data_IF_690576142214
#
_entry.id   IF_690576142214
#
_cell.length_a   1.000
_cell.length_b   1.000
_cell.length_c   1.000
_cell.angle_alpha   90.00
_cell.angle_beta   90.00
_cell.angle_gamma   90.00
#
_symmetry.space_group_name_H-M   'P 1'
#
loop_
_entity.id
_entity.type
_entity.pdbx_description
1 polymer ?
#
# COMPACT_ATOMS: atom_id res chain seq x y z
N UNK A 1 -18.87 -31.44 -19.32
CA UNK A 1 -19.03 -31.42 -17.95
C UNK A 1 -19.78 -29.73 -17.71
N UNK A 2 -20.76 -29.63 -16.45
CA UNK A 2 -21.44 -28.53 -16.36
C UNK A 2 -20.53 -27.69 -15.04
N UNK A 3 -20.39 -26.27 -15.92
CA UNK A 3 -19.44 -25.85 -15.18
C UNK A 3 -20.89 -25.30 -13.70
N UNK A 4 -20.61 -25.61 -12.55
CA UNK A 4 -20.98 -24.96 -11.66
C UNK A 4 -21.24 -23.16 -11.46
N UNK A 5 -22.45 -22.81 -11.56
CA UNK A 5 -22.62 -21.29 -11.80
C UNK A 5 -22.17 -20.64 -10.47
N UNK A 6 -20.97 -19.66 -10.66
CA UNK A 6 -19.77 -19.07 -9.68
C UNK A 6 -21.32 -17.81 -9.18
N UNK A 7 -22.01 -18.03 -8.07
CA UNK A 7 -22.27 -17.77 -7.44
C UNK A 7 -22.06 -16.65 -6.00
N UNK A 8 -22.22 -15.20 -6.49
CA UNK A 8 -22.07 -14.33 -4.80
C UNK A 8 -22.87 -13.40 -4.74
N UNK A 9 -23.43 -13.08 -3.94
CA UNK A 9 -24.31 -11.56 -3.80
C UNK A 9 -24.18 -10.72 -4.31
N UNK A 10 -25.07 -9.63 -4.63
CA UNK A 10 -24.88 -8.43 -5.32
C UNK A 10 -25.58 -7.49 -4.57
N UNK A 11 -24.79 -6.81 -3.36
CA UNK A 11 -24.95 -5.49 -2.61
C UNK A 11 -25.39 -4.56 -3.84
N UNK A 12 -26.04 -3.48 -3.54
CA UNK A 12 -26.46 -2.12 -4.40
C UNK A 12 -25.29 -1.32 -4.73
N UNK A 13 -24.19 -1.22 -3.44
CA UNK A 13 -23.76 -0.20 -4.07
C UNK A 13 -22.15 -1.32 -3.20
N UNK A 14 -21.06 -1.52 -4.08
CA UNK A 14 -20.02 -2.51 -4.54
C UNK A 14 -18.46 -1.40 -4.80
N UNK A 15 -18.03 -1.93 -2.96
CA UNK A 15 -16.54 -1.08 -3.66
C UNK A 15 -15.90 -1.54 -4.99
N UNK A 16 -14.78 -1.02 -5.81
CA UNK A 16 -14.50 -1.15 -7.38
C UNK A 16 -13.87 -2.76 -7.04
N UNK A 17 -12.39 -2.86 -5.51
CA UNK A 17 -12.10 -3.99 -5.72
C UNK A 17 -13.00 -5.49 -5.29
N UNK A 18 -14.00 -5.09 -4.95
CA UNK A 18 -14.78 -5.77 -4.98
C UNK A 18 -15.85 -6.01 -6.39
N UNK A 19 -15.53 -5.65 -6.68
CA UNK A 19 -16.28 -5.38 -8.38
C UNK A 19 -15.82 -6.40 -8.99
N UNK A 20 -14.39 -6.22 -9.07
CA UNK A 20 -12.97 -6.95 -9.76
C UNK A 20 -13.31 -8.33 -9.00
N UNK A 21 -13.30 -8.32 -8.18
CA UNK A 21 -13.48 -9.92 -7.40
C UNK A 21 -14.55 -10.44 -8.06
N UNK A 22 -15.81 -10.18 -7.70
CA UNK A 22 -17.55 -10.26 -7.88
C UNK A 22 -16.99 -10.98 -9.62
N UNK A 23 -16.20 -10.07 -10.66
CA UNK A 23 -16.26 -10.01 -11.78
C UNK A 23 -15.82 -11.36 -12.36
N UNK A 24 -14.19 -11.38 -11.68
CA UNK A 24 -13.21 -12.56 -12.14
C UNK A 24 -13.89 -14.05 -11.69
N UNK A 25 -14.33 -13.86 -10.60
CA UNK A 25 -14.94 -15.22 -9.70
C UNK A 25 -16.60 -16.14 -11.01
N UNK A 26 -17.03 -14.99 -11.05
CA UNK A 26 -18.39 -15.24 -11.98
C UNK A 26 -18.20 -15.63 -13.28
N UNK A 27 -16.90 -15.20 -14.04
CA UNK A 27 -16.20 -15.63 -14.91
C UNK A 27 -15.19 -16.88 -15.17
N UNK A 28 -15.39 -16.92 -14.05
CA UNK A 28 -14.60 -19.20 -13.64
C UNK A 28 -13.37 -18.41 -14.15
N UNK A 29 -12.26 -17.57 -13.58
CA UNK A 29 -10.79 -16.76 -14.06
C UNK A 29 -10.06 -17.39 -12.86
N UNK A 30 -10.98 -17.10 -11.39
CA UNK A 30 -10.12 -17.17 -10.78
C UNK A 30 -10.80 -18.24 -9.16
N UNK A 31 -10.57 -18.91 -8.80
CA UNK A 31 -11.63 -19.07 -7.44
C UNK A 31 -10.81 -18.93 -6.33
N UNK A 32 -9.69 -18.56 -5.96
CA UNK A 32 -8.50 -17.99 -5.13
C UNK A 32 -7.96 -16.71 -5.08
N UNK A 33 -8.56 -15.97 -4.05
CA UNK A 33 -8.14 -13.93 -4.33
C UNK A 33 -7.19 -13.77 -2.61
N UNK A 34 -6.66 -13.02 -3.20
CA UNK A 34 -5.26 -12.22 -2.16
C UNK A 34 -5.79 -10.90 -2.05
N UNK A 35 -6.72 -10.41 -1.13
CA UNK A 35 -6.72 -8.92 -0.99
C UNK A 35 -5.62 -8.71 0.52
N UNK A 36 -5.07 -7.34 -0.35
CA UNK A 36 -3.60 -6.69 0.56
C UNK A 36 -4.17 -5.09 0.13
N UNK A 37 -3.06 -4.38 0.59
CA UNK A 37 -2.86 -2.89 1.06
C UNK A 37 -4.16 -2.81 2.35
N UNK A 38 -4.90 -1.57 1.98
CA UNK A 38 -5.63 -1.20 2.44
C UNK A 38 -7.09 -2.20 3.48
N UNK A 39 -6.60 -3.05 3.81
CA UNK A 39 -7.63 -4.13 4.33
C UNK A 39 -8.30 -4.07 5.74
N UNK A 40 -7.59 -2.89 7.22
CA UNK A 40 -8.15 -2.92 7.82
C UNK A 40 -8.85 -1.65 7.79
N UNK A 41 -9.03 -0.83 6.78
CA UNK A 41 -10.16 0.27 6.81
C UNK A 41 -11.87 -0.54 6.98
N UNK A 42 -12.56 1.21 6.81
CA UNK A 42 -13.83 0.74 6.70
C UNK A 42 -14.70 0.63 5.26
N UNK A 43 -15.25 0.21 4.94
CA UNK A 43 -16.04 0.07 3.72
C UNK A 43 -17.93 0.24 3.59
N UNK A 44 -18.28 1.57 2.26
CA UNK A 44 -19.75 1.29 2.72
C UNK A 44 -20.23 0.31 2.21
N UNK A 45 -21.16 -0.06 2.85
CA UNK A 45 -22.22 -1.13 3.44
C UNK A 45 -23.39 -0.32 2.82
N UNK A 46 -24.35 -1.22 2.98
CA UNK A 46 -25.85 -1.09 3.31
C UNK A 46 -26.78 -0.51 4.53
N UNK A 47 -25.47 -1.32 5.71
CA UNK A 47 -25.63 -0.74 7.06
C UNK A 47 -24.96 0.19 7.81
N UNK A 48 -23.97 1.24 6.57
CA UNK A 48 -23.26 2.79 7.23
C UNK A 48 -21.72 2.19 6.46
N UNK A 49 -20.76 1.71 7.58
CA UNK A 49 -19.32 1.83 7.15
C UNK A 49 -18.75 0.93 8.39
N UNK A 50 -18.57 -0.50 7.39
CA UNK A 50 -17.93 -1.84 7.91
C UNK A 50 -16.50 -1.99 8.11
N UNK A 51 -15.93 -3.08 8.59
CA UNK A 51 -14.59 -3.71 8.15
C UNK A 51 -14.47 -4.24 7.40
N UNK A 52 -13.79 -4.61 6.24
CA UNK A 52 -13.73 -5.59 5.11
C UNK A 52 -14.47 -7.13 5.60
N UNK A 53 -13.72 -7.54 6.37
CA UNK A 53 -13.99 -8.76 6.98
C UNK A 53 -15.59 -9.15 7.10
N UNK A 54 -16.17 -8.03 7.86
CA UNK A 54 -18.00 -7.80 7.86
C UNK A 54 -18.32 -7.73 6.71
N UNK A 55 -17.99 -7.04 5.51
CA UNK A 55 -18.44 -6.65 4.67
C UNK A 55 -18.90 -7.98 3.62
N UNK A 56 -17.43 -9.06 3.49
CA UNK A 56 -17.19 -10.07 2.97
C UNK A 56 -18.17 -11.07 3.76
N UNK A 57 -18.61 -11.44 4.83
CA UNK A 57 -19.67 -12.25 5.44
C UNK A 57 -20.69 -11.57 5.18
N UNK A 58 -21.49 -10.54 5.26
CA UNK A 58 -22.60 -10.51 5.50
C UNK A 58 -23.37 -10.24 3.92
N UNK A 59 -22.23 -9.33 3.37
CA UNK A 59 -22.79 -8.50 1.94
C UNK A 59 -22.33 -9.24 0.95
N UNK A 60 -20.91 -9.55 0.64
CA UNK A 60 -20.66 -10.73 -0.39
C UNK A 60 -20.78 -11.85 -0.55
N UNK A 61 -20.31 -12.63 0.60
CA UNK A 61 -20.62 -14.21 0.67
C UNK A 61 -21.95 -14.36 1.14
N UNK A 62 -23.00 -14.05 1.48
CA UNK A 62 -23.97 -14.43 2.18
C UNK A 62 -24.92 -15.22 1.73
N UNK A 63 -24.96 -15.46 0.62
CA UNK A 63 -25.08 -17.16 0.01
C UNK A 63 -24.23 -18.60 0.14
N UNK A 64 -23.26 -18.30 0.85
CA UNK A 64 -22.14 -19.46 1.04
C UNK A 64 -21.89 -19.65 2.46
N UNK A 65 -21.46 -21.16 2.68
CA UNK A 65 -20.80 -21.35 3.63
C UNK A 65 -19.91 -21.09 4.11
N UNK A 66 -19.42 -20.31 5.25
CA UNK A 66 -18.33 -19.24 5.64
C UNK A 66 -17.38 -19.87 6.61
N UNK A 67 -16.13 -20.47 6.36
CA UNK A 67 -14.72 -20.59 7.16
C UNK A 67 -13.86 -20.00 7.26
N UNK A 68 -13.68 -19.13 8.39
CA UNK A 68 -12.44 -18.61 8.99
C UNK A 68 -11.27 -19.23 9.02
N UNK A 69 -10.14 -18.59 9.06
CA UNK A 69 -8.94 -19.52 10.17
C UNK A 69 -8.41 -17.59 10.11
N UNK A 70 -7.70 -18.03 11.07
CA UNK A 70 -6.10 -17.59 11.71
C UNK A 70 -4.82 -18.31 12.37
N UNK A 71 -3.99 -17.83 12.84
CA UNK A 71 -3.17 -18.74 13.75
C UNK A 71 -3.66 -18.87 15.18
N UNK A 72 -4.27 -17.43 15.61
CA UNK A 72 -4.83 -17.00 16.59
C UNK A 72 -5.91 -17.88 17.25
N UNK A 73 -6.91 -17.83 16.55
CA UNK A 73 -8.07 -18.42 16.40
C UNK A 73 -8.46 -19.58 16.39
N UNK A 74 -8.00 -19.48 15.35
CA UNK A 74 -8.09 -21.42 14.55
C UNK A 74 -9.08 -21.43 13.25
N UNK A 75 -9.89 -22.60 13.42
CA UNK A 75 -10.91 -22.41 12.63
C UNK A 75 -12.68 -22.05 13.40
N UNK A 76 -12.74 -21.17 12.36
CA UNK A 76 -14.30 -20.33 13.23
C UNK A 76 -14.78 -20.33 11.87
N UNK A 77 -16.53 -19.88 12.37
CA UNK A 77 -17.71 -20.27 10.67
C UNK A 77 -18.27 -19.05 11.48
N UNK A 78 -19.08 -18.78 10.46
CA UNK A 78 -20.06 -17.86 9.90
C UNK A 78 -21.14 -18.27 11.01
N UNK A 79 -21.80 -19.52 11.32
CA UNK A 79 -23.17 -19.93 11.78
C UNK A 79 -22.40 -21.20 12.11
N UNK A 80 -23.45 -21.61 13.22
CA UNK A 80 -23.31 -23.03 13.84
C UNK A 80 -23.69 -24.22 12.58
N UNK A 81 -24.92 -23.73 11.83
CA UNK A 81 -25.11 -24.55 10.96
C UNK A 81 -24.10 -25.51 9.74
N UNK A 82 -23.30 -24.29 9.52
CA UNK A 82 -21.40 -24.11 8.90
C UNK A 82 -20.56 -24.96 9.49
N UNK A 83 -21.01 -24.70 11.12
CA UNK A 83 -20.10 -25.40 11.90
C UNK A 83 -20.28 -27.23 12.09
N UNK A 84 -21.81 -27.15 12.20
CA UNK A 84 -21.85 -28.79 12.20
C UNK A 84 -22.24 -29.62 11.19
N UNK A 85 -22.10 -28.81 10.01
CA UNK A 85 -21.92 -29.12 8.60
C UNK A 85 -20.32 -29.73 8.15
N UNK A 86 -19.31 -28.62 8.86
CA UNK A 86 -17.75 -28.93 8.64
C UNK A 86 -17.62 -29.90 10.08
N UNK A 87 -17.93 -30.07 11.04
CA UNK A 87 -17.70 -30.92 11.78
C UNK A 87 -18.74 -32.67 11.42
N UNK A 88 -19.50 -32.67 11.11
CA UNK A 88 -20.05 -33.83 10.20
C UNK A 88 -19.07 -34.74 9.11
N UNK A 89 -19.02 -33.66 8.50
CA UNK A 89 -17.60 -33.91 7.37
C UNK A 89 -16.39 -34.49 7.12
N UNK A 90 -15.94 -33.80 9.24
CA UNK A 90 -14.55 -34.34 9.31
C UNK A 90 -14.70 -35.77 9.85
N UNK A 91 -16.18 -35.88 10.54
CA UNK A 91 -16.14 -37.46 11.00
C UNK A 91 -16.80 -38.61 10.18
N UNK A 92 -16.86 -38.22 8.84
CA UNK A 92 -16.96 -39.03 7.68
C UNK A 92 -15.39 -39.53 7.57
N UNK A 93 -14.35 -38.81 7.74
CA UNK A 93 -12.67 -39.31 7.28
C UNK A 93 -12.04 -39.81 8.28
N UNK A 94 -12.54 -39.23 9.52
CA UNK A 94 -12.11 -39.98 10.93
C UNK A 94 -13.35 -40.17 11.98
N UNK A 95 -14.09 -41.47 12.13
CA UNK A 95 -15.22 -41.71 13.68
C UNK A 95 -14.57 -41.57 14.33
N UNK A 96 -13.53 -41.67 14.88
CA UNK A 96 -12.74 -41.25 16.22
C UNK A 96 -12.46 -40.14 16.58
N UNK A 97 -13.05 -38.64 15.58
CA UNK A 97 -13.29 -37.73 15.74
C UNK A 97 -13.95 -37.48 16.68
N UNK A 98 -13.92 -37.31 17.96
CA UNK A 98 -15.32 -36.46 19.04
C UNK A 98 -15.45 -34.76 19.04
N UNK A 99 -15.04 -33.96 18.37
CA UNK A 99 -14.97 -32.24 17.98
C UNK A 99 -16.46 -32.19 17.98
N UNK A 100 -16.83 -31.20 18.76
CA UNK A 100 -18.12 -31.50 19.41
C UNK A 100 -18.64 -29.63 18.93
N UNK A 101 -17.16 -28.96 19.38
CA UNK A 101 -17.52 -27.45 19.36
C UNK A 101 -16.36 -26.64 18.53
N UNK A 102 -16.08 -26.01 18.09
CA UNK A 102 -14.91 -25.12 17.41
C UNK A 102 -13.64 -24.99 18.01
N UNK A 103 -13.91 -24.79 19.22
CA UNK A 103 -12.62 -24.60 20.38
C UNK A 103 -12.13 -25.82 20.60
N UNK A 104 -12.19 -26.96 20.08
CA UNK A 104 -11.23 -28.33 20.10
C UNK A 104 -10.81 -28.42 19.23
N UNK A 105 -10.64 -27.96 17.90
CA UNK A 105 -10.63 -27.76 16.49
C UNK A 105 -8.94 -27.08 16.73
N UNK A 106 -7.79 -27.96 16.01
CA UNK A 106 -6.61 -27.83 15.77
C UNK A 106 -6.50 -25.79 15.21
N UNK A 107 -5.49 -25.37 16.23
CA UNK A 107 -5.09 -24.09 15.54
C UNK A 107 -3.69 -23.75 14.65
N UNK A 108 -3.03 -25.10 15.11
CA UNK A 108 -1.85 -25.21 13.64
C UNK A 108 -2.00 -25.10 12.61
N UNK A 109 -1.63 -24.45 11.28
CA UNK A 109 -2.22 -24.60 10.35
C UNK A 109 -1.76 -26.21 9.16
N UNK A 110 -0.43 -26.77 10.10
CA UNK A 110 -0.41 -28.19 9.58
C UNK A 110 -1.65 -29.05 9.67
N UNK A 111 -2.38 -28.77 10.28
CA UNK A 111 -3.39 -29.70 10.97
C UNK A 111 -4.95 -29.00 10.50
N UNK A 112 -4.90 -27.54 10.72
CA UNK A 112 -5.88 -26.78 10.05
C UNK A 112 -6.33 -26.99 8.94
N UNK A 113 -5.55 -26.02 8.03
CA UNK A 113 -5.23 -26.86 6.49
C UNK A 113 -6.24 -27.46 5.44
N UNK A 114 -5.56 -29.27 6.43
CA UNK A 114 -6.31 -30.24 5.86
C UNK A 114 -7.51 -30.61 5.99
N UNK A 115 -7.89 -30.49 7.12
CA UNK A 115 -9.57 -29.83 7.44
C UNK A 115 -10.41 -29.15 6.93
N UNK A 116 -9.73 -28.14 6.21
CA UNK A 116 -10.74 -26.95 5.60
C UNK A 116 -10.81 -27.16 4.12
N UNK A 117 -9.08 -28.04 3.58
CA UNK A 117 -9.09 -28.59 2.13
C UNK A 117 -10.77 -29.42 2.12
N UNK A 118 -10.17 -30.49 3.02
CA UNK A 118 -11.60 -31.75 2.84
C UNK A 118 -13.14 -30.87 2.55
N UNK A 119 -13.07 -30.37 3.43
CA UNK A 119 -14.61 -29.28 3.75
C UNK A 119 -14.97 -28.89 2.03
N UNK A 120 -14.05 -28.30 1.76
CA UNK A 120 -13.87 -27.49 0.61
C UNK A 120 -13.74 -29.11 -0.71
N UNK A 121 -13.75 -29.39 -0.62
CA UNK A 121 -13.22 -30.51 -1.08
C UNK A 121 -14.58 -31.49 -1.43
N UNK A 122 -15.16 -31.80 -0.40
CA UNK A 122 -16.39 -32.66 -0.46
C UNK A 122 -17.46 -31.95 -0.37
N UNK A 123 -17.64 -30.58 -0.21
CA UNK A 123 -18.68 -29.45 -0.17
C UNK A 123 -18.87 -28.30 -1.66
N UNK A 124 -19.81 -27.85 -1.28
CA UNK A 124 -20.21 -26.73 -2.81
C UNK A 124 -20.89 -25.70 -1.90
N UNK A 125 -20.79 -24.40 -2.31
CA UNK A 125 -21.21 -22.89 -1.61
C UNK A 125 -20.17 -22.62 -0.50
N UNK A 126 -19.40 -22.84 -0.45
CA UNK A 126 -18.23 -22.91 0.67
C UNK A 126 -17.50 -21.84 0.24
N UNK A 127 -17.00 -20.63 0.97
CA UNK A 127 -16.05 -19.57 0.95
C UNK A 127 -14.82 -19.87 2.43
N UNK A 128 -14.04 -19.79 2.05
CA UNK A 128 -12.59 -19.74 3.18
C UNK A 128 -12.50 -18.38 3.16
N UNK A 129 -11.93 -17.82 4.73
CA UNK A 129 -11.30 -16.59 4.31
C UNK A 129 -10.41 -16.60 5.50
N UNK A 130 -9.21 -16.43 5.22
CA UNK A 130 -7.67 -16.52 5.94
C UNK A 130 -6.83 -15.13 5.94
N UNK A 131 -7.05 -15.18 7.08
CA UNK A 131 -6.81 -13.83 7.73
C UNK A 131 -5.19 -14.01 8.50
N UNK A 132 -4.68 -12.76 8.27
CA UNK A 132 -2.99 -12.38 8.40
C UNK A 132 -2.28 -13.90 7.94
N UNK A 133 -1.88 -13.54 6.45
CA UNK A 133 -1.97 -14.83 6.23
C UNK A 133 -0.15 -14.71 5.82
N UNK A 134 0.62 -13.44 6.20
CA UNK A 134 2.01 -13.84 6.38
C UNK A 134 2.68 -14.16 7.55
N UNK A 135 1.37 -14.87 8.93
CA UNK A 135 1.96 -14.93 10.09
C UNK A 135 1.84 -17.09 9.91
N UNK A 136 1.41 -17.40 8.97
CA UNK A 136 0.91 -18.33 8.40
C UNK A 136 2.37 -19.01 7.22
N UNK A 137 2.41 -18.17 6.37
CA UNK A 137 3.69 -18.15 4.99
C UNK A 137 4.15 -16.79 4.78
N UNK A 138 4.85 -16.92 6.17
CA UNK A 138 5.94 -15.96 5.91
C UNK A 138 6.63 -15.77 4.62
N UNK A 139 7.14 -14.76 4.17
CA UNK A 139 8.33 -14.43 3.55
C UNK A 139 9.44 -14.95 3.57
N UNK A 140 10.11 -15.98 2.70
CA UNK A 140 12.17 -16.38 3.12
C UNK A 140 12.19 -17.53 2.17
N UNK A 141 13.45 -18.27 2.60
CA UNK A 141 13.63 -19.36 1.47
C UNK A 141 12.92 -20.90 2.37
N UNK A 142 13.00 -21.43 1.51
CA UNK A 142 11.98 -22.82 2.27
C UNK A 142 12.67 -23.40 3.03
N UNK A 143 14.70 -23.42 2.49
CA UNK A 143 15.26 -24.29 4.03
C UNK A 143 15.19 -23.38 5.13
N UNK A 144 14.64 -22.51 5.59
CA UNK A 144 14.32 -21.66 6.96
C UNK A 144 13.16 -22.04 7.58
N UNK A 145 11.83 -22.37 7.02
CA UNK A 145 10.99 -23.22 7.67
C UNK A 145 10.86 -24.26 8.19
N UNK A 146 10.09 -24.44 8.85
CA UNK A 146 9.55 -25.80 9.94
C UNK A 146 9.40 -26.52 9.18
N UNK A 147 9.27 -27.81 9.41
CA UNK A 147 8.67 -28.76 8.81
C UNK A 147 6.98 -28.41 8.67
N UNK A 148 6.34 -27.71 9.73
CA UNK A 148 4.73 -27.85 9.51
C UNK A 148 4.35 -26.88 9.10
N UNK A 149 5.38 -25.43 8.56
CA UNK A 149 5.06 -24.44 7.73
C UNK A 149 5.68 -24.97 6.31
N UNK A 150 6.45 -25.66 6.11
CA UNK A 150 6.68 -26.41 4.89
C UNK A 150 5.14 -26.96 4.59
N UNK A 151 4.36 -28.08 5.98
CA UNK A 151 3.34 -29.12 5.13
C UNK A 151 2.33 -28.01 4.72
N UNK A 152 2.22 -26.88 5.72
CA UNK A 152 0.83 -25.49 5.57
C UNK A 152 1.22 -25.21 4.16
N UNK A 153 2.53 -24.56 3.87
CA UNK A 153 2.82 -24.48 2.79
C UNK A 153 1.99 -25.12 1.47
N UNK A 154 2.89 -26.52 1.54
CA UNK A 154 2.23 -27.49 0.54
C UNK A 154 0.57 -27.90 0.53
N UNK A 155 0.11 -27.71 1.58
CA UNK A 155 -1.35 -27.65 1.69
C UNK A 155 -1.94 -26.23 0.80
N UNK A 156 -1.72 -25.38 0.66
CA UNK A 156 -2.34 -24.28 0.13
C UNK A 156 -1.71 -24.39 -1.30
N UNK A 157 -0.55 -24.91 -1.52
CA UNK A 157 -0.22 -24.71 -3.02
C UNK A 157 -0.89 -26.16 -3.88
N UNK A 158 -1.88 -27.15 -2.72
CA UNK A 158 -2.36 -27.78 -3.31
C UNK A 158 -3.85 -27.57 -3.79
N UNK A 159 -4.49 -26.66 -3.15
CA UNK A 159 -5.62 -25.51 -2.87
C UNK A 159 -5.66 -24.36 -4.16
N UNK A 160 -4.50 -24.33 -4.61
CA UNK A 160 -4.20 -23.26 -5.96
C UNK A 160 -4.59 -23.98 -7.06
N UNK A 161 -3.48 -25.48 -7.06
CA UNK A 161 -3.66 -26.38 -8.56
C UNK A 161 -4.80 -27.28 -8.36
N UNK A 162 -5.52 -27.48 -7.54
CA UNK A 162 -6.42 -28.37 -8.04
C UNK A 162 -7.88 -27.93 -8.62
N UNK A 163 -7.98 -28.21 -10.15
CA UNK A 163 -9.25 -28.11 -11.11
C UNK A 163 -10.34 -28.00 -10.61
N UNK A 164 -10.48 -28.69 -9.39
CA UNK A 164 -11.39 -28.95 -8.85
C UNK A 164 -12.45 -27.65 -8.48
N UNK A 165 -11.31 -26.96 -7.68
CA UNK A 165 -11.77 -25.90 -7.20
C UNK A 165 -12.50 -24.88 -8.00
N UNK A 166 -12.28 -24.97 -9.34
CA UNK A 166 -13.02 -23.80 -10.32
C UNK A 166 -14.11 -24.81 -10.78
N UNK A 167 -14.36 -25.95 -10.74
CA UNK A 167 -15.62 -26.72 -10.63
C UNK A 167 -16.91 -26.50 -9.90
N UNK A 168 -16.44 -26.42 -8.94
CA UNK A 168 -17.58 -25.87 -7.74
C UNK A 168 -17.66 -24.57 -7.34
N UNK A 169 -18.97 -24.09 -6.81
CA UNK A 169 -19.16 -22.80 -6.80
C UNK A 169 -18.06 -22.47 -4.85
N UNK A 170 -17.15 -23.44 -4.81
CA UNK A 170 -16.43 -22.63 -3.66
C UNK A 170 -15.19 -21.83 -3.90
N UNK A 171 -14.73 -20.72 -2.92
CA UNK A 171 -13.75 -19.86 -2.88
C UNK A 171 -12.92 -19.40 -1.71
N UNK A 172 -11.73 -19.21 -2.03
CA UNK A 172 -11.23 -18.80 -1.19
C UNK A 172 -10.03 -17.68 -1.52
N UNK A 173 -10.55 -16.52 0.02
CA UNK A 173 -10.33 -15.13 0.41
C UNK A 173 -8.92 -15.52 0.99
N UNK A 174 -7.81 -14.77 0.82
CA UNK A 174 -6.66 -14.69 1.55
C UNK A 174 -6.63 -13.36 1.87
N UNK A 175 -6.27 -12.99 3.43
CA UNK A 175 -6.23 -11.35 3.43
C UNK A 175 -3.94 -11.46 3.87
N UNK A 176 -3.71 -10.39 3.52
CA UNK A 176 -2.19 -10.19 3.65
C UNK A 176 -2.59 -8.84 3.85
N UNK A 177 -1.46 -8.16 4.47
CA UNK A 177 -1.41 -6.49 4.74
C UNK A 177 -0.70 -5.84 3.15
N UNK A 178 0.19 -7.12 2.93
CA UNK A 178 1.44 -6.77 2.02
C UNK A 178 1.63 -8.16 1.11
N UNK A 179 1.74 -7.95 -0.39
CA UNK A 179 2.43 -9.19 -0.93
C UNK A 179 3.97 -9.45 -0.83
N UNK A 180 4.77 -8.64 -0.47
CA UNK A 180 6.03 -8.43 -0.27
C UNK A 180 6.40 -9.63 1.30
N UNK A 181 5.80 -9.63 2.26
CA UNK A 181 5.28 -10.41 3.48
C UNK A 181 5.04 -11.99 2.90
N UNK A 182 4.19 -12.27 2.17
CA UNK A 182 3.69 -13.47 1.28
C UNK A 182 4.74 -14.43 0.97
N UNK A 183 5.20 -15.55 1.29
CA UNK A 183 6.25 -16.71 0.64
C UNK A 183 6.06 -16.39 -1.18
N UNK A 184 7.06 -16.48 -1.32
CA UNK A 184 7.33 -16.49 -2.93
C UNK A 184 5.95 -17.20 -3.68
N UNK A 185 5.79 -18.77 -3.39
CA UNK A 185 5.20 -19.80 -3.90
C UNK A 185 4.06 -19.54 -3.92
N UNK A 186 3.72 -18.60 -3.29
CA UNK A 186 2.19 -18.57 -2.91
C UNK A 186 1.52 -17.11 -4.18
N UNK A 187 2.30 -15.81 -4.19
CA UNK A 187 2.08 -14.76 -4.20
C UNK A 187 2.36 -14.99 -5.97
N UNK A 188 3.49 -15.82 -6.20
CA UNK A 188 3.86 -15.77 -7.68
C UNK A 188 2.56 -16.50 -8.42
N UNK A 189 1.76 -17.45 -7.72
CA UNK A 189 1.03 -18.57 -8.39
C UNK A 189 -0.12 -17.76 -9.28
N UNK A 190 0.20 -18.29 -10.48
CA UNK A 190 -1.16 -17.87 -11.50
C UNK A 190 -2.03 -18.51 -11.45
N UNK A 191 -2.52 -19.00 -10.26
CA UNK A 191 -4.23 -19.43 -9.95
C UNK A 191 -4.78 -18.31 -8.78
N UNK A 192 -3.15 -17.75 -8.21
CA UNK A 192 -4.11 -16.83 -7.39
C UNK A 192 -4.50 -15.67 -7.59
N UNK A 193 -5.56 -15.03 -7.47
CA UNK A 193 -6.12 -13.41 -8.23
C UNK A 193 -5.44 -12.51 -7.52
N UNK A 194 -4.55 -11.51 -7.64
CA UNK A 194 -4.14 -11.12 -6.24
C UNK A 194 -5.21 -9.30 -6.88
N UNK A 195 -6.24 -9.13 -5.54
CA UNK A 195 -6.40 -7.52 -5.53
C UNK A 195 -6.27 -7.07 -4.73
N UNK A 196 -5.98 -5.58 -5.25
CA UNK A 196 -5.09 -4.42 -4.26
C UNK A 196 -6.70 -3.88 -3.76
N UNK A 197 -6.63 -3.71 -2.27
CA UNK A 197 -7.34 -2.41 -1.37
C UNK A 197 -7.09 -1.17 -1.57
N UNK A 198 -7.88 -0.24 -2.26
CA UNK A 198 -7.03 1.06 -2.42
C UNK A 198 -7.59 2.00 -1.26
N UNK A 199 -6.65 3.12 -0.79
CA UNK A 199 -6.82 3.97 0.11
C UNK A 199 -8.28 4.44 -0.71
N UNK A 200 -9.06 5.08 0.25
CA UNK A 200 -10.51 6.15 -0.24
C UNK A 200 -10.00 7.38 -0.64
N UNK A 201 -10.74 7.36 -2.05
CA UNK A 201 -10.65 8.48 -3.00
C UNK A 201 -11.51 9.60 -2.23
N UNK A 202 -11.19 11.41 -2.94
CA UNK A 202 -11.92 12.78 -2.58
C UNK A 202 -13.43 11.89 -2.15
N UNK A 203 -14.10 11.23 -2.96
CA UNK A 203 -15.68 11.61 -3.44
C UNK A 203 -16.46 10.61 -1.90
N UNK A 204 -15.72 9.11 -2.03
CA UNK A 204 -15.66 8.40 -0.85
C UNK A 204 -15.38 9.10 1.23
N UNK A 205 -14.14 9.86 0.92
CA UNK A 205 -14.06 10.69 2.19
C UNK A 205 -14.90 11.26 2.55
N UNK A 206 -15.20 12.18 1.54
CA UNK A 206 -16.34 13.59 1.63
C UNK A 206 -17.75 12.60 1.72
N UNK A 207 -18.38 11.70 1.02
CA UNK A 207 -19.32 11.10 1.72
C UNK A 207 -19.25 10.17 2.89
N UNK A 208 -17.92 9.92 3.79
CA UNK A 208 -18.02 9.36 5.03
C UNK A 208 -17.73 10.72 6.07
N UNK A 209 -17.09 11.76 5.84
CA UNK A 209 -17.21 12.76 6.72
C UNK A 209 -18.63 13.34 6.64
N UNK A 210 -19.28 13.40 5.37
CA UNK A 210 -20.69 14.32 5.82
C UNK A 210 -21.73 13.14 6.44
N UNK A 211 -21.72 12.04 5.93
CA UNK A 211 -22.51 11.15 6.94
C UNK A 211 -22.22 11.09 8.32
N UNK A 212 -21.42 10.68 8.92
CA UNK A 212 -20.39 10.91 10.12
C UNK A 212 -21.03 11.84 10.93
N UNK A 213 -20.39 13.46 10.44
CA UNK A 213 -21.07 14.64 10.88
C UNK A 213 -22.30 14.79 11.14
N UNK A 214 -23.21 14.14 9.76
CA UNK A 214 -24.68 14.20 10.32
C UNK A 214 -25.15 13.39 11.56
N UNK A 215 -24.64 12.07 11.72
CA UNK A 215 -24.62 11.24 12.28
C UNK A 215 -24.01 11.53 14.29
N UNK A 216 -23.09 12.18 13.85
CA UNK A 216 -22.61 12.72 15.06
C UNK A 216 -22.43 13.91 14.83
N UNK A 217 -22.54 14.93 15.21
CA UNK A 217 -22.43 16.19 15.26
C UNK A 217 -21.15 16.91 15.85
N UNK A 218 -20.28 17.67 15.52
CA UNK A 218 -19.11 18.15 16.30
C UNK A 218 -20.07 19.95 16.54
N UNK A 219 -19.53 19.83 17.48
CA UNK A 219 -20.04 21.50 18.10
C UNK A 219 -19.15 23.16 17.32
N UNK A 220 -17.95 22.87 17.23
CA UNK A 220 -17.30 23.87 16.55
C UNK A 220 -15.88 22.61 15.74
N UNK A 221 -16.52 22.95 13.85
CA UNK A 221 -15.56 22.67 13.02
C UNK A 221 -15.15 24.15 12.61
N UNK A 222 -13.77 24.46 12.38
CA UNK A 222 -12.84 25.46 11.98
C UNK A 222 -13.06 25.64 10.15
N UNK A 223 -13.64 24.63 9.92
CA UNK A 223 -13.45 24.27 8.27
C UNK A 223 -14.91 23.95 7.71
N UNK A 224 -15.05 23.95 6.16
CA UNK A 224 -16.21 23.53 5.22
C UNK A 224 -15.86 21.83 5.40
N UNK A 225 -16.98 21.35 4.77
CA UNK A 225 -16.62 19.83 4.56
C UNK A 225 -15.34 19.78 3.19
N UNK A 226 -15.62 20.37 2.24
CA UNK A 226 -14.63 20.23 1.28
C UNK A 226 -13.00 20.97 1.51
N UNK A 227 -13.08 21.86 2.45
CA UNK A 227 -11.84 21.49 3.40
C UNK A 227 -11.06 20.69 3.89
N UNK A 228 -12.22 20.02 4.67
CA UNK A 228 -11.62 19.29 6.00
C UNK A 228 -11.30 17.72 4.75
N UNK A 229 -12.07 17.79 3.91
CA UNK A 229 -12.02 16.16 2.86
C UNK A 229 -10.79 16.40 2.33
N UNK A 230 -10.11 17.51 2.04
CA UNK A 230 -8.31 18.23 1.20
C UNK A 230 -7.91 17.68 2.47
N UNK A 231 -7.98 18.45 3.23
CA UNK A 231 -7.04 18.02 4.40
C UNK A 231 -6.60 16.70 4.74
N UNK A 232 -7.43 16.16 4.75
CA UNK A 232 -7.68 14.59 5.16
C UNK A 232 -7.22 13.58 3.91
N UNK A 233 -7.02 14.22 2.80
CA UNK A 233 -6.24 13.15 2.01
C UNK A 233 -5.02 12.55 2.84
N UNK A 234 -4.64 11.31 1.45
CA UNK A 234 -3.99 10.21 2.34
C UNK A 234 -4.23 9.41 3.85
N UNK A 235 -5.26 9.84 4.15
CA UNK A 235 -5.74 8.93 5.43
C UNK A 235 -6.97 7.96 4.76
N UNK A 236 -7.05 6.79 5.48
CA UNK A 236 -8.20 6.15 5.48
C UNK A 236 -9.54 6.30 6.38
N UNK A 237 -10.57 5.89 6.34
CA UNK A 237 -11.70 6.50 7.01
C UNK A 237 -11.90 6.27 8.59
N UNK A 238 -10.97 4.64 8.70
CA UNK A 238 -10.68 4.26 10.49
C UNK A 238 -10.07 5.82 10.50
N UNK A 239 -9.37 6.55 10.14
CA UNK A 239 -8.27 7.74 10.85
C UNK A 239 -8.93 8.86 11.25
N UNK A 240 -9.75 8.80 9.88
CA UNK A 240 -11.07 9.63 9.74
C UNK A 240 -12.14 9.67 10.84
N UNK A 241 -12.19 8.67 11.23
CA UNK A 241 -13.21 8.10 12.11
C UNK A 241 -12.78 8.74 13.63
N UNK A 242 -11.44 8.47 13.81
CA UNK A 242 -10.48 8.71 14.96
C UNK A 242 -10.94 10.43 15.07
N UNK A 243 -10.02 10.62 14.06
CA UNK A 243 -9.92 12.09 14.02
C UNK A 243 -11.38 13.14 14.58
N UNK A 244 -12.46 12.49 14.09
CA UNK A 244 -13.87 13.32 13.95
C UNK A 244 -14.08 12.77 15.57
N UNK A 245 -13.99 11.15 16.36
CA UNK A 245 -14.28 10.93 17.62
C UNK A 245 -13.66 12.24 18.84
N UNK A 246 -12.57 12.05 18.16
CA UNK A 246 -11.68 13.41 19.28
C UNK A 246 -12.29 14.90 19.24
N UNK A 247 -12.58 15.43 18.01
CA UNK A 247 -12.95 16.50 18.27
C UNK A 247 -14.10 16.89 18.65
N UNK A 248 -14.71 15.79 19.17
CA UNK A 248 -16.66 15.52 19.58
C UNK A 248 -15.81 15.69 21.24
N UNK A 249 -14.62 15.19 21.83
CA UNK A 249 -14.70 15.54 23.03
C UNK A 249 -13.96 16.08 23.14
N UNK A 250 -13.72 17.21 22.31
CA UNK A 250 -12.66 18.43 22.58
C UNK A 250 -13.12 19.89 23.02
N UNK A 251 -13.31 20.61 24.10
CA UNK A 251 -14.20 21.72 23.49
C UNK A 251 -13.53 22.92 22.79
N UNK A 252 -12.29 22.63 21.91
CA UNK A 252 -12.22 23.68 20.64
C UNK A 252 -12.73 23.21 19.54
N UNK A 253 -13.38 21.63 19.88
CA UNK A 253 -13.84 21.20 18.45
C UNK A 253 -12.49 20.59 17.56
N UNK A 254 -12.87 20.94 16.31
CA UNK A 254 -11.78 20.57 14.81
C UNK A 254 -11.63 21.37 14.53
N UNK A 255 -9.82 22.28 14.87
CA UNK A 255 -9.60 23.35 13.93
C UNK A 255 -8.39 22.73 13.04
N UNK A 256 -7.76 23.85 12.13
CA UNK A 256 -6.83 23.18 10.89
C UNK A 256 -5.55 22.78 11.48
N UNK A 257 -5.32 22.92 12.84
CA UNK A 257 -3.92 22.22 13.17
C UNK A 257 -3.94 20.98 13.47
N UNK A 258 -5.48 20.71 14.41
CA UNK A 258 -5.23 19.37 14.49
C UNK A 258 -5.42 18.74 13.97
N UNK A 259 -6.55 18.82 12.52
CA UNK A 259 -6.10 17.86 11.10
C UNK A 259 -4.94 17.53 10.99
N UNK A 260 -4.03 18.78 10.69
CA UNK A 260 -2.65 18.90 10.26
C UNK A 260 -1.76 18.20 10.90
N UNK A 261 -1.34 18.07 12.32
CA UNK A 261 -0.98 17.48 13.20
C UNK A 261 -0.86 16.04 13.43
N UNK A 262 -2.51 15.56 13.56
CA UNK A 262 -2.89 14.19 13.48
C UNK A 262 -2.47 13.80 12.19
N UNK A 263 -2.77 13.91 11.01
CA UNK A 263 -2.26 13.59 9.81
C UNK A 263 -1.00 13.01 9.57
N UNK A 264 0.24 14.49 9.94
CA UNK A 264 1.22 14.20 10.20
C UNK A 264 1.70 12.62 11.13
N UNK A 265 1.52 12.85 12.16
CA UNK A 265 1.46 11.73 13.03
C UNK A 265 1.17 10.38 12.83
N UNK A 266 -0.46 10.08 12.21
CA UNK A 266 -0.61 8.86 11.53
C UNK A 266 0.52 8.59 10.68
N UNK A 267 0.75 9.16 9.35
CA UNK A 267 1.10 9.15 8.23
C UNK A 267 2.83 8.61 8.83
N UNK A 268 3.39 9.40 9.63
CA UNK A 268 4.53 9.07 9.74
C UNK A 268 4.42 7.79 10.50
N UNK A 269 3.65 7.59 11.56
CA UNK A 269 3.93 6.25 12.09
C UNK A 269 3.58 4.84 11.45
N UNK A 270 2.74 5.33 10.30
CA UNK A 270 2.36 4.27 9.31
C UNK A 270 3.29 3.51 8.48
N UNK A 271 4.37 4.54 8.13
CA UNK A 271 5.49 4.55 7.16
C UNK A 271 6.88 4.47 8.29
N UNK A 272 6.49 3.54 9.37
CA UNK A 272 7.59 3.50 10.17
C UNK A 272 8.81 4.24 10.44
N UNK A 273 8.47 5.82 10.58
CA UNK A 273 9.27 6.55 10.22
C UNK A 273 10.39 6.65 9.35
N UNK A 274 10.15 6.27 8.07
CA UNK A 274 10.95 6.18 6.82
C UNK A 274 10.32 6.96 5.95
N UNK A 275 9.59 8.04 6.06
CA UNK A 275 9.36 9.18 5.68
C UNK A 275 8.89 10.48 6.26
N UNK A 276 9.16 11.27 6.57
CA UNK A 276 9.37 12.87 6.90
C UNK A 276 8.16 13.71 6.31
N UNK A 277 7.32 14.24 6.76
CA UNK A 277 6.97 15.71 6.16
C UNK A 277 7.66 16.77 6.41
N UNK A 278 8.10 17.61 5.71
CA UNK A 278 8.77 18.59 5.07
C UNK A 278 7.57 20.04 5.23
N UNK A 279 8.26 21.16 6.42
CA UNK A 279 7.04 22.33 5.94
C UNK A 279 7.94 22.99 5.16
N UNK A 280 8.07 23.47 4.25
CA UNK A 280 9.21 24.59 3.22
C UNK A 280 8.75 25.69 4.06
N UNK A 281 9.54 26.37 4.52
CA UNK A 281 9.44 27.77 5.29
C UNK A 281 9.48 28.63 4.22
N UNK A 282 10.54 28.80 3.12
CA UNK A 282 11.56 29.85 2.66
C UNK A 282 10.99 29.72 0.68
N UNK A 283 10.82 30.55 -0.32
CA UNK A 283 10.64 30.55 -1.44
C UNK A 283 12.53 30.22 -2.22
N UNK A 284 12.27 30.25 -3.57
CA UNK A 284 13.57 30.18 -4.17
C UNK A 284 14.07 31.25 -3.69
N UNK A 285 13.21 32.74 -3.79
CA UNK A 285 13.90 34.04 -3.15
C UNK A 285 15.29 34.19 -2.32
N UNK A 286 14.62 33.31 -1.48
CA UNK A 286 15.56 33.34 -0.27
C UNK A 286 17.37 32.42 -0.39
N UNK A 287 17.47 31.67 -1.48
CA UNK A 287 18.45 30.84 -2.09
C UNK A 287 19.42 31.49 -3.28
N UNK A 288 20.22 32.31 -2.29
CA UNK A 288 21.03 32.90 -2.67
C UNK A 288 22.27 32.18 -3.81
N UNK A 289 22.92 33.34 -4.79
CA UNK A 289 22.82 32.67 -6.18
C UNK A 289 22.11 31.85 -7.15
N UNK A 290 22.99 31.12 -7.50
CA UNK A 290 22.01 30.32 -8.71
C UNK A 290 21.00 30.36 -9.37
N UNK A 291 21.61 31.67 -10.40
CA UNK A 291 20.57 32.34 -11.05
C UNK A 291 19.72 31.11 -11.93
N UNK A 292 20.59 30.68 -12.70
CA UNK A 292 20.11 30.05 -13.95
C UNK A 292 19.33 28.42 -13.21
N UNK A 293 19.67 27.73 -12.35
CA UNK A 293 18.77 26.79 -10.94
C UNK A 293 18.12 27.52 -10.83
N UNK A 294 17.59 28.75 -10.75
CA UNK A 294 16.45 29.17 -9.85
C UNK A 294 15.41 29.81 -11.46
N UNK A 295 15.41 30.10 -12.03
CA UNK A 295 15.12 30.82 -13.08
C UNK A 295 14.60 29.44 -13.77
N UNK A 296 15.27 28.04 -14.14
CA UNK A 296 14.74 26.65 -14.22
C UNK A 296 13.60 26.50 -13.41
N UNK A 297 13.68 26.37 -12.03
CA UNK A 297 13.24 26.08 -11.02
C UNK A 297 11.53 26.91 -11.00
N UNK A 298 11.66 28.19 -11.72
CA UNK A 298 10.37 28.94 -11.47
C UNK A 298 9.66 28.98 -12.65
N UNK A 299 10.41 28.56 -14.04
CA UNK A 299 9.58 27.78 -15.08
C UNK A 299 8.53 26.94 -15.04
N UNK A 300 9.34 25.85 -14.24
CA UNK A 300 8.68 24.40 -13.85
C UNK A 300 7.72 24.55 -12.57
N UNK A 301 7.75 25.91 -11.54
CA UNK A 301 6.56 26.15 -10.47
C UNK A 301 5.58 26.65 -11.42
N UNK A 302 5.82 27.48 -12.01
CA UNK A 302 4.66 28.39 -12.84
C UNK A 302 3.71 27.44 -13.75
N UNK A 303 4.62 26.45 -14.25
CA UNK A 303 3.99 25.61 -15.15
C UNK A 303 3.10 24.61 -14.20
N UNK A 304 3.04 23.75 -13.31
CA UNK A 304 3.09 23.27 -12.25
C UNK A 304 1.20 24.08 -11.97
N UNK A 305 2.04 25.27 -11.19
CA UNK A 305 0.81 26.63 -11.04
C UNK A 305 -0.45 26.51 -11.65
N UNK A 306 -0.14 26.76 -12.87
CA UNK A 306 -1.12 26.93 -14.18
C UNK A 306 -1.81 25.78 -14.34
N UNK A 307 -1.99 24.56 -13.73
CA UNK A 307 -2.35 23.28 -14.20
C UNK A 307 -2.05 22.36 -15.38
N UNK A 308 -0.86 22.98 -15.89
CA UNK A 308 -0.18 22.45 -16.96
C UNK A 308 0.40 20.97 -16.32
N UNK A 309 0.00 19.91 -15.79
CA UNK A 309 0.70 18.98 -15.31
C UNK A 309 1.27 17.78 -16.48
N UNK A 310 0.97 17.98 -17.54
CA UNK A 310 1.42 17.23 -18.61
C UNK A 310 2.83 17.78 -18.53
N UNK A 311 3.48 18.95 -18.93
CA UNK A 311 4.46 19.63 -19.34
C UNK A 311 5.85 19.51 -17.86
N UNK A 312 4.84 18.91 -16.80
CA UNK A 312 5.77 19.23 -15.81
C UNK A 312 6.73 17.79 -15.69
N UNK A 313 7.95 17.55 -15.06
CA UNK A 313 9.02 16.69 -15.07
C UNK A 313 8.39 15.58 -14.06
N UNK A 314 8.50 14.68 -14.07
CA UNK A 314 8.22 13.62 -13.12
C UNK A 314 9.67 13.36 -12.22
N UNK A 315 10.64 14.28 -13.15
CA UNK A 315 11.94 14.31 -12.12
C UNK A 315 12.71 15.25 -11.95
N UNK A 316 13.53 15.52 -11.19
CA UNK A 316 14.64 16.69 -11.02
C UNK A 316 15.78 15.87 -10.27
N UNK A 317 17.00 16.01 -10.66
CA UNK A 317 18.44 15.32 -10.00
C UNK A 317 19.00 16.91 -9.79
N UNK A 318 18.98 17.26 -8.51
CA UNK A 318 19.88 18.52 -8.44
C UNK A 318 21.26 17.68 -7.55
N UNK A 319 22.71 17.87 -8.69
CA UNK A 319 23.98 17.67 -8.30
C UNK A 319 24.46 18.75 -8.23
N UNK A 320 25.41 18.41 -6.82
CA UNK A 320 26.66 18.89 -6.70
C UNK A 320 27.00 18.70 -4.93
N UNK A 321 28.34 19.63 -4.85
CA UNK A 321 29.60 19.31 -3.92
C UNK A 321 28.44 19.36 -2.75
N UNK A 322 28.56 18.31 -1.27
CA UNK A 322 27.94 18.98 0.15
C UNK A 322 28.59 20.22 0.44
N UNK A 323 27.40 20.89 1.33
CA UNK A 323 27.13 21.93 1.53
C UNK A 323 27.13 22.91 0.79
N UNK A 324 26.43 22.85 -0.86
CA UNK A 324 25.94 23.34 -1.52
C UNK A 324 24.01 23.69 -1.45
N UNK A 325 23.85 23.83 -0.36
CA UNK A 325 22.18 24.40 0.30
C UNK A 325 21.33 23.56 -1.24
N UNK A 326 21.56 21.82 -1.41
CA UNK A 326 20.81 21.47 -2.53
C UNK A 326 19.50 21.05 -1.45
N UNK A 327 18.72 20.42 -0.62
CA UNK A 327 18.21 20.14 0.22
C UNK A 327 17.18 21.63 0.78
N UNK A 328 18.06 22.64 1.08
CA UNK A 328 17.63 23.98 1.01
C UNK A 328 16.71 24.49 -0.46
N UNK A 329 17.56 24.40 -1.49
CA UNK A 329 16.97 25.16 -2.64
C UNK A 329 15.51 23.52 -3.24
N UNK A 330 15.82 22.36 -2.76
CA UNK A 330 14.39 21.50 -3.14
C UNK A 330 13.17 22.22 -2.33
N UNK A 331 13.58 22.06 -1.38
CA UNK A 331 12.08 22.91 0.09
C UNK A 331 11.56 23.95 -0.96
N UNK A 332 12.51 25.08 -1.28
CA UNK A 332 12.31 26.60 -1.37
C UNK A 332 11.31 26.09 -2.95
N UNK A 333 11.99 25.45 -3.99
CA UNK A 333 10.95 25.40 -5.26
C UNK A 333 9.79 24.66 -4.94
N UNK A 334 9.98 23.78 -3.86
CA UNK A 334 8.53 22.96 -3.60
C UNK A 334 8.00 24.09 -2.85
N UNK A 335 8.39 25.09 -2.29
CA UNK A 335 7.19 25.99 -1.53
C UNK A 335 6.62 26.89 -3.00
N UNK A 336 7.49 26.93 -3.89
CA UNK A 336 7.32 28.00 -5.02
C UNK A 336 6.27 26.88 -6.20
N UNK A 337 6.33 26.34 -5.53
CA UNK A 337 5.19 24.78 -6.23
C UNK A 337 3.38 25.21 -5.99
N UNK A 338 3.58 25.30 -4.33
CA UNK A 338 2.74 25.02 -3.48
C UNK A 338 2.14 23.67 -3.16
N UNK A 339 3.05 23.19 -3.65
CA UNK A 339 2.69 21.78 -2.69
C UNK A 339 3.30 21.35 -1.70
N UNK A 340 2.69 19.96 -0.99
CA UNK A 340 3.09 19.50 0.16
C UNK A 340 4.83 18.17 -0.35
N UNK A 341 5.50 18.04 0.90
CA UNK A 341 6.82 17.90 0.95
C UNK A 341 6.90 16.73 1.63
N UNK A 342 6.99 15.42 1.26
CA UNK A 342 7.80 14.68 2.35
C UNK A 342 9.13 14.30 1.64
N UNK A 343 10.02 13.56 2.71
CA UNK A 343 11.81 13.48 1.87
C UNK A 343 11.55 11.58 2.77
N UNK A 344 12.11 11.42 1.94
CA UNK A 344 12.79 9.42 2.46
C UNK A 344 13.85 9.80 3.49
N UNK A 345 13.41 9.69 4.83
CA UNK A 345 14.94 9.62 5.95
C UNK A 345 15.84 8.41 5.37
N UNK A 346 16.63 8.95 5.77
CA UNK A 346 17.97 8.05 5.48
C UNK A 346 17.73 6.21 5.77
N UNK A 347 18.22 6.30 4.20
CA UNK A 347 18.73 4.97 3.41
C UNK A 347 19.19 3.64 4.49
N UNK A 348 20.23 4.19 4.93
CA UNK A 348 21.72 3.56 5.88
C UNK A 348 21.32 3.01 6.74
N UNK A 349 20.33 3.57 7.39
CA UNK A 349 19.99 2.50 8.86
C UNK A 349 18.64 1.95 9.27
N UNK A 350 17.47 2.40 8.45
CA UNK A 350 16.47 2.17 8.90
C UNK A 350 15.99 1.42 7.51
N UNK A 351 16.78 0.90 6.50
CA UNK A 351 16.00 -0.16 5.75
C UNK A 351 16.63 -1.55 5.63
N UNK A 352 16.75 -2.40 7.13
CA UNK A 352 16.97 -3.44 7.58
C UNK A 352 16.17 -4.02 7.69
N UNK A 353 15.57 -5.18 6.79
CA UNK A 353 14.38 -5.99 7.32
C UNK A 353 13.45 -5.35 6.99
N UNK A 354 11.70 -6.09 6.55
CA UNK A 354 10.79 -5.12 6.74
C UNK A 354 10.41 -4.39 5.56
N UNK A 355 11.52 -4.10 4.91
CA UNK A 355 11.49 -2.61 3.62
C UNK A 355 10.25 -2.55 2.53
N UNK A 356 10.60 -3.70 2.00
CA UNK A 356 9.67 -3.85 0.65
C UNK A 356 7.89 -3.78 0.99
N UNK A 357 7.56 -4.03 1.66
CA UNK A 357 6.38 -4.01 2.58
C UNK A 357 6.32 -2.67 2.67
N UNK A 358 7.21 -2.07 3.62
CA UNK A 358 6.75 -0.60 3.87
C UNK A 358 6.93 0.12 2.74
N UNK A 359 8.08 -0.24 2.07
CA UNK A 359 7.90 1.18 0.74
C UNK A 359 6.76 0.82 -0.03
N UNK A 360 6.40 -0.30 -0.30
CA UNK A 360 4.86 -0.41 -0.86
C UNK A 360 3.92 0.28 -0.70
N UNK A 361 3.69 0.49 0.89
CA UNK A 361 2.71 0.94 1.30
C UNK A 361 2.85 2.70 1.00
N UNK A 362 4.16 2.92 1.47
CA UNK A 362 4.46 4.48 1.05
C UNK A 362 4.30 4.69 -0.09
N UNK A 363 4.93 4.28 -1.37
CA UNK A 363 4.69 4.41 -2.86
C UNK A 363 3.21 4.32 -2.99
N UNK A 364 1.67 3.56 -2.73
CA UNK A 364 0.74 3.84 -2.64
C UNK A 364 0.43 4.83 -1.92
N UNK A 365 0.70 5.22 -0.44
CA UNK A 365 0.23 6.57 0.16
C UNK A 365 0.62 7.62 -0.49
N UNK A 366 1.50 8.25 -1.37
CA UNK A 366 2.13 9.45 -2.02
C UNK A 366 1.02 9.37 -3.00
N UNK A 367 0.69 8.01 -3.67
CA UNK A 367 -0.26 8.38 -4.80
C UNK A 367 -1.90 8.76 -4.42
N UNK A 368 -2.17 8.79 -3.11
CA UNK A 368 -2.77 9.34 -2.26
C UNK A 368 -3.20 11.02 -1.62
N UNK A 369 -1.67 10.86 -1.29
CA UNK A 369 -0.96 12.59 -0.93
C UNK A 369 -0.82 13.66 -2.22
N UNK A 370 -1.26 13.17 -3.22
CA UNK A 370 -0.53 13.94 -4.81
C UNK A 370 -2.23 14.99 -4.65
N UNK A 371 -1.70 16.19 -5.05
CA UNK A 371 -0.37 15.96 -6.28
C UNK A 371 0.99 16.56 -4.04
N UNK A 372 2.10 16.27 -4.90
CA UNK A 372 2.95 16.33 -4.13
C UNK A 372 4.29 15.99 -4.34
N UNK A 373 5.28 16.86 -3.48
CA UNK A 373 6.78 16.58 -3.93
C UNK A 373 7.49 15.52 -3.02
N UNK A 374 8.58 14.79 -3.61
CA UNK A 374 9.15 13.64 -3.03
C UNK A 374 10.66 13.72 -3.05
N UNK A 375 11.42 14.08 -1.93
CA UNK A 375 12.60 14.15 -1.42
C UNK A 375 13.14 13.22 -1.20
N UNK A 376 14.33 12.98 -2.24
CA UNK A 376 15.50 11.64 -1.62
C UNK A 376 16.53 12.41 -1.51
N UNK A 377 16.81 12.68 -0.52
CA UNK A 377 18.77 13.19 -0.09
C UNK A 377 19.63 12.08 -0.09
N UNK A 378 20.73 12.52 -0.36
CA UNK A 378 21.81 11.49 -0.81
C UNK A 378 21.17 10.12 -1.76
N UNK A 379 21.10 10.63 -2.57
CA UNK A 379 20.49 9.36 -3.40
C UNK A 379 21.48 8.99 -4.13
N UNK A 380 22.81 8.94 -3.99
CA UNK A 380 24.17 7.46 -4.23
C UNK A 380 24.19 7.15 -3.00
N UNK A 381 24.14 7.13 -2.00
CA UNK A 381 23.54 6.20 -0.89
C UNK A 381 22.62 5.43 -0.94
N UNK A 382 20.91 6.08 -1.46
CA UNK A 382 20.16 5.21 -1.50
C UNK A 382 19.70 4.31 -2.88
N UNK A 383 20.66 4.64 -3.90
CA UNK A 383 20.19 4.30 -5.33
C UNK A 383 22.01 3.64 -5.87
N UNK A 384 22.83 3.74 -5.59
CA UNK A 384 24.19 3.28 -5.56
C UNK A 384 24.07 2.01 -5.98
N UNK A 385 25.27 1.50 -6.20
CA UNK A 385 25.78 -0.01 -6.66
C UNK A 385 26.84 -0.06 -5.48
N UNK A 386 26.25 -0.61 -4.16
CA UNK A 386 27.37 -1.14 -3.50
C UNK A 386 27.70 -2.91 -4.19
N UNK A 387 28.92 -2.77 -4.46
CA UNK A 387 29.03 -4.11 -5.01
C UNK A 387 30.30 -4.83 -3.61
N UNK A 388 29.63 -4.51 -2.89
CA UNK A 388 30.34 -5.06 -1.83
C UNK A 388 29.61 -6.17 -0.58
N UNK A 389 30.29 -7.56 -1.51
CA UNK A 389 29.77 -8.60 -0.39
C UNK A 389 29.29 -9.03 1.33
N UNK A 390 27.73 -8.88 0.59
CA UNK A 390 27.23 -9.09 2.13
C UNK A 390 25.56 -8.61 2.24
N UNK A 391 25.23 -8.01 1.03
CA UNK A 391 24.12 -7.21 1.39
C UNK A 391 23.10 -7.75 -0.01
N UNK A 392 21.86 -9.02 1.07
CA UNK A 392 21.14 -9.51 0.66
C UNK A 392 20.25 -9.22 -0.59
N UNK A 393 20.84 -8.38 -1.73
CA UNK A 393 19.76 -8.02 -2.68
C UNK A 393 19.05 -7.04 -2.60
N UNK A 394 18.41 -7.02 -1.00
CA UNK A 394 17.31 -5.99 -0.49
C UNK A 394 17.27 -4.88 -1.01
N UNK A 395 18.74 -3.45 -0.94
CA UNK A 395 18.98 -2.82 -1.36
C UNK A 395 18.46 -2.92 -2.80
N UNK A 396 18.90 -3.50 -3.54
CA UNK A 396 18.91 -3.33 -5.02
C UNK A 396 17.18 -3.45 -5.49
N UNK A 397 16.52 -4.47 -4.95
CA UNK A 397 14.93 -4.33 -5.17
C UNK A 397 13.77 -3.42 -4.42
N UNK A 398 14.66 -2.87 -3.42
CA UNK A 398 14.15 -1.37 -2.86
C UNK A 398 14.24 -0.35 -3.73
N UNK A 399 15.59 -0.53 -3.95
CA UNK A 399 15.30 0.82 -5.23
C UNK A 399 15.02 0.61 -6.70
N UNK A 400 15.01 -0.55 -7.39
CA UNK A 400 13.85 -0.64 -8.48
C UNK A 400 12.45 -0.45 -8.33
N UNK A 401 12.13 -0.73 -7.10
CA UNK A 401 10.57 -0.30 -7.18
C UNK A 401 10.35 1.41 -6.92
N UNK A 402 11.28 1.85 -6.23
CA UNK A 402 11.61 3.33 -6.49
C UNK A 402 11.34 3.87 -7.43
N UNK A 403 12.28 3.15 -8.98
CA UNK A 403 13.18 3.60 -9.99
C UNK A 403 11.83 3.90 -10.62
N UNK A 404 10.91 2.46 -10.46
CA UNK A 404 10.05 2.12 -11.25
C UNK A 404 8.61 3.07 -11.00
N UNK A 405 8.64 3.85 -9.69
CA UNK A 405 7.89 4.53 -9.70
C UNK A 405 7.85 5.81 -9.62
N UNK A 406 9.08 6.63 -10.46
CA UNK A 406 9.41 7.77 -10.57
C UNK A 406 9.50 7.32 -11.82
N UNK A 407 9.11 5.77 -13.14
CA UNK A 407 8.60 6.36 -14.14
C UNK A 407 7.38 6.03 -14.33
N UNK A 408 6.77 5.86 -13.72
CA UNK A 408 5.31 5.68 -13.99
C UNK A 408 4.52 6.53 -14.60
N UNK A 409 4.52 6.97 -15.70
CA UNK A 409 3.70 8.00 -16.50
C UNK A 409 2.35 8.71 -15.74
N UNK A 410 1.30 7.69 -15.17
CA UNK A 410 0.14 7.91 -14.32
C UNK A 410 0.36 8.97 -13.07
N UNK A 411 1.90 9.13 -12.85
CA UNK A 411 2.16 9.95 -11.77
C UNK A 411 2.35 10.90 -12.38
N UNK A 412 2.54 11.29 -13.46
CA UNK A 412 3.39 12.72 -14.45
C UNK A 412 2.12 13.82 -13.72
N UNK A 413 2.75 14.89 -12.97
CA UNK A 413 2.20 15.94 -12.35
C UNK A 413 1.50 15.79 -11.12
N UNK A 414 1.54 14.58 -10.60
CA UNK A 414 1.02 14.63 -8.99
C UNK A 414 2.01 14.39 -8.61
N UNK A 415 2.66 13.26 -8.88
CA UNK A 415 4.12 13.24 -7.71
C UNK A 415 5.40 13.54 -8.37
N UNK A 416 5.84 14.67 -8.05
CA UNK A 416 7.03 15.20 -8.61
C UNK A 416 8.53 14.27 -7.61
N UNK A 417 9.20 13.98 -8.15
CA UNK A 417 10.43 13.73 -7.78
C UNK A 417 11.67 14.71 -7.65
N UNK A 418 12.12 14.42 -6.61
CA UNK A 418 13.81 15.13 -6.59
C UNK A 418 14.40 14.83 -6.00
N UNK A 419 15.73 14.26 -6.37
CA UNK A 419 16.67 13.26 -6.00
C UNK A 419 17.51 14.52 -6.19
N UNK A 420 18.23 14.01 -4.98
CA UNK A 420 19.79 15.13 -4.59
C UNK A 420 21.13 14.12 -4.24
N UNK A 421 22.27 14.54 -5.28
CA UNK A 421 23.52 14.06 -4.54
C UNK A 421 24.76 14.73 -4.87
N UNK A 422 25.55 14.33 -4.02
CA UNK A 422 27.11 14.48 -4.25
C UNK A 422 27.66 13.95 -4.75
N UNK A 423 27.91 13.08 -5.66
CA UNK A 423 27.90 11.71 -5.85
C UNK A 423 27.51 11.39 -7.57
N UNK A 424 27.30 12.47 -8.08
CA UNK A 424 26.70 11.80 -9.49
C UNK A 424 26.85 10.52 -10.18
N UNK A 425 28.27 10.23 -10.41
CA UNK A 425 29.15 9.09 -10.74
C UNK A 425 28.87 7.87 -10.10
N UNK A 426 27.99 7.54 -9.30
CA UNK A 426 27.49 6.42 -8.38
C UNK A 426 26.19 6.21 -8.77
N UNK A 427 25.39 7.13 -9.36
CA UNK A 427 23.94 6.85 -9.66
C UNK A 427 23.95 6.00 -10.99
N UNK A 428 23.08 4.99 -10.94
CA UNK A 428 22.75 4.30 -12.05
C UNK A 428 22.58 5.19 -13.74
N UNK A 429 22.80 4.21 -14.48
CA UNK A 429 22.77 4.67 -15.81
C UNK A 429 21.57 5.29 -16.20
N UNK A 430 20.56 3.79 -15.68
CA UNK A 430 18.99 4.16 -15.51
C UNK A 430 18.42 5.08 -15.41
N UNK A 431 18.53 5.94 -14.22
CA UNK A 431 18.36 7.08 -13.25
C UNK A 431 18.49 8.07 -14.23
N UNK A 432 19.52 8.42 -14.94
CA UNK A 432 20.15 9.52 -15.65
C UNK A 432 18.88 9.58 -17.43
N UNK A 433 18.37 8.64 -17.43
CA UNK A 433 18.27 7.67 -18.88
C UNK A 433 16.69 7.64 -18.39
N UNK A 434 16.15 7.69 -17.56
CA UNK A 434 14.62 6.96 -17.16
C UNK A 434 13.95 8.57 -17.49
N UNK A 435 12.53 8.22 -18.22
CA UNK A 435 12.11 9.30 -18.84
C UNK A 435 11.84 11.21 -18.07
N UNK A 436 12.07 11.80 -18.69
CA UNK A 436 12.06 13.47 -18.63
C UNK A 436 12.39 13.71 -17.29
N UNK A 437 13.57 12.99 -16.36
CA UNK A 437 14.70 13.53 -15.17
C UNK A 437 15.42 14.63 -15.89
N UNK A 438 15.15 16.05 -15.53
CA UNK A 438 15.56 16.92 -15.42
C UNK A 438 16.62 17.58 -14.69
N UNK A 439 18.06 17.19 -15.21
CA UNK A 439 19.27 17.32 -14.68
C UNK A 439 19.62 18.79 -14.39
N UNK A 440 19.55 18.61 -12.93
CA UNK A 440 20.25 20.45 -12.55
C UNK A 440 21.58 20.03 -11.99
N UNK A 441 22.76 20.71 -12.31
CA UNK A 441 24.14 20.35 -11.65
C UNK A 441 24.58 21.62 -11.64
N UNK A 442 24.68 22.28 -10.22
CA UNK A 442 24.69 22.52 -9.26
C UNK A 442 26.67 23.32 -9.35
N UNK A 443 27.52 21.92 -10.10
CA UNK A 443 28.61 21.93 -9.95
C UNK A 443 29.27 22.52 -11.34
N UNK A 444 28.40 23.12 -12.05
CA UNK A 444 28.52 23.98 -13.54
C UNK A 444 28.23 25.54 -12.68
N UNK A 445 28.10 26.20 -11.55
CA UNK A 445 28.24 27.70 -11.60
C UNK A 445 29.14 27.77 -10.42
N UNK A 446 29.93 27.19 -10.09
CA UNK A 446 31.55 27.56 -9.28
C UNK A 446 32.72 27.36 -10.25
N UNK A 447 32.88 27.01 -11.61
CA UNK A 447 33.56 26.74 -12.32
C UNK A 447 33.82 28.28 -13.55
N UNK A 448 32.52 29.15 -13.32
CA UNK A 448 32.81 30.21 -13.99
C UNK A 448 33.86 31.69 -13.35
N UNK A 449 34.06 31.16 -12.52
CA UNK A 449 35.43 31.69 -11.72
C UNK A 449 36.95 31.44 -12.25
N UNK A 450 37.46 30.18 -12.53
CA UNK A 450 38.44 29.84 -13.59
C UNK A 450 38.29 29.46 -14.65
N UNK A 451 39.05 30.14 -15.81
CA UNK A 451 39.00 30.32 -17.06
C UNK A 451 40.05 29.00 -17.25
N UNK A 452 39.67 28.60 -18.52
CA UNK A 452 40.26 27.28 -19.40
C UNK A 452 40.69 25.96 -18.97
N UNK A 453 39.93 25.23 -20.08
CA UNK A 453 39.75 24.19 -20.67
C UNK A 453 39.28 22.94 -20.52
N UNK A 454 38.57 22.99 -22.15
CA UNK A 454 38.11 21.22 -22.30
C UNK A 454 37.77 20.26 -21.83
N UNK A 455 36.39 20.31 -22.30
CA UNK A 455 35.08 18.84 -22.17
C UNK A 455 35.80 17.94 -23.11
N UNK A 456 35.40 16.85 -23.10
CA UNK A 456 34.51 15.98 -23.51
C UNK A 456 33.85 14.70 -22.96
N UNK A 457 32.62 14.94 -23.04
CA UNK A 457 30.98 13.57 -22.75
C UNK A 457 31.07 13.21 -24.16
N UNK A 458 31.74 11.96 -24.43
CA UNK A 458 30.23 10.80 -25.24
C UNK A 458 30.12 10.13 -24.23
#
# INVERSE_FOLDING_TARGET
MAISAHSLSAPDTMPPWAEELSTKYRAGEASHFLLHHNIYDLIRSRSGYVSILSFLQKELLGNKRIVLYNRSEGITFDSEETMRAFLAQQRVADPLLDFKTAAQLPRDPARALPMIERFLYFSDKVAVIINFLETIFPAGEIGYLSSDDRNALVSLQRWLTSPRFMETDNLAILIAESLSDIHPRIRENSRLATIQVHYPDEEQRKDFIKEFTSAYPIDKVEMNLDQLTAMTSGLNLVHIRSMLCAARESDDGLTFNDVRIKKKDIIESECAGLIEFVTPRFGLDSVGGMREAKEYLRDIAETIKNGNLEEAPMGILICGPVGTGKTFLAECFAKDCGLNVVEFSNFRDKWVGSTESNLEKILNLLQTLAPIVVLIDEADAALGSRETDGDSGVNQRVFSKIASAMGNTENRGRILWILMTSRPDRLPIDLKRQGDVKNISLSFILKLRKRDRKLPWS
#
